data_IF_224013550465
#
_entry.id   IF_224013550465
#
_cell.length_a   1.000
_cell.length_b   1.000
_cell.length_c   1.000
_cell.angle_alpha   90.00
_cell.angle_beta   90.00
_cell.angle_gamma   90.00
#
_symmetry.space_group_name_H-M   'P 1'
#
loop_
_entity.id
_entity.type
_entity.pdbx_description
1 polymer ?
#
# COMPACT_ATOMS: atom_id res chain seq x y z
N UNK A 1 -32.10 0.85 31.21
CA UNK A 1 -31.03 0.11 32.59
C UNK A 1 -31.77 -0.88 32.74
N UNK A 2 -33.34 -1.15 33.09
CA UNK A 2 -33.72 -2.38 33.76
C UNK A 2 -33.85 -3.37 32.67
N UNK A 3 -34.32 -3.21 31.35
CA UNK A 3 -34.84 -3.67 30.37
C UNK A 3 -33.78 -4.53 29.49
N UNK A 4 -32.31 -3.06 29.31
CA UNK A 4 -31.11 -3.79 28.89
C UNK A 4 -30.44 -4.84 29.68
N UNK A 5 -30.11 -4.68 31.07
CA UNK A 5 -30.11 -5.93 31.70
C UNK A 5 -31.02 -6.88 31.66
N UNK A 6 -32.06 -6.98 31.20
CA UNK A 6 -33.00 -7.99 31.61
C UNK A 6 -32.86 -8.85 29.97
N UNK A 7 -32.08 -8.30 28.92
CA UNK A 7 -31.73 -8.55 27.64
C UNK A 7 -30.84 -9.26 27.63
N UNK A 8 -29.62 -8.40 28.18
CA UNK A 8 -27.92 -8.98 27.95
C UNK A 8 -27.67 -9.62 29.35
N UNK A 9 -28.55 -10.45 30.52
CA UNK A 9 -28.57 -11.17 31.03
C UNK A 9 -27.15 -10.32 32.18
N UNK A 10 -26.52 -11.79 32.18
CA UNK A 10 -24.84 -12.05 32.82
C UNK A 10 -24.09 -10.96 32.23
N UNK A 11 -24.02 -10.94 30.79
CA UNK A 11 -23.33 -10.21 29.60
C UNK A 11 -23.39 -8.42 29.58
N UNK A 12 -24.46 -8.21 30.52
CA UNK A 12 -24.46 -6.74 31.07
C UNK A 12 -23.50 -6.37 31.81
N UNK A 13 -22.50 -5.34 31.88
CA UNK A 13 -21.41 -5.13 32.59
C UNK A 13 -21.58 -3.57 32.70
N UNK A 14 -21.14 -2.82 33.66
CA UNK A 14 -20.76 -1.02 33.58
C UNK A 14 -19.62 -0.49 33.39
N UNK A 15 -19.38 0.37 32.50
CA UNK A 15 -18.46 0.74 31.30
C UNK A 15 -18.43 2.46 31.95
N UNK A 16 -17.33 2.69 32.15
CA UNK A 16 -17.02 3.91 31.67
C UNK A 16 -16.29 4.55 30.62
N UNK A 17 -16.76 5.56 29.52
CA UNK A 17 -16.47 5.64 28.41
C UNK A 17 -15.27 7.08 28.48
N UNK A 18 -14.79 7.11 27.62
CA UNK A 18 -13.60 8.11 27.44
C UNK A 18 -14.17 10.03 27.60
N UNK A 19 -15.26 10.10 27.50
CA UNK A 19 -16.11 10.92 28.00
C UNK A 19 -16.28 11.07 29.49
N UNK A 20 -16.26 10.42 29.98
CA UNK A 20 -16.56 10.40 31.82
C UNK A 20 -17.42 9.78 31.68
N UNK A 21 -18.79 9.31 30.93
CA UNK A 21 -20.27 8.67 31.42
C UNK A 21 -20.13 7.28 32.07
N UNK A 22 -20.54 6.60 32.28
CA UNK A 22 -20.76 5.10 32.61
C UNK A 22 -22.25 4.99 32.56
N UNK A 23 -22.21 3.92 31.88
CA UNK A 23 -23.05 3.42 30.79
C UNK A 23 -23.51 1.46 31.38
N UNK A 24 -24.30 0.90 31.26
CA UNK A 24 -24.91 -0.22 31.13
C UNK A 24 -24.04 -0.76 29.57
N UNK A 25 -23.41 -1.87 29.33
CA UNK A 25 -22.79 -2.23 28.13
C UNK A 25 -22.38 -3.68 27.96
N UNK A 26 -22.16 -4.21 26.68
CA UNK A 26 -21.70 -5.19 26.84
C UNK A 26 -20.51 -5.33 25.63
N UNK A 27 -19.75 -5.98 26.16
CA UNK A 27 -17.95 -6.31 25.39
C UNK A 27 -18.19 -7.33 24.43
N UNK A 28 -17.35 -7.56 22.99
CA UNK A 28 -17.05 -8.21 22.75
C UNK A 28 -15.70 -8.77 22.43
N UNK A 29 -15.05 -9.41 22.56
CA UNK A 29 -13.48 -9.35 22.75
C UNK A 29 -13.18 -9.64 21.12
N UNK A 30 -12.53 -9.06 20.53
CA UNK A 30 -12.47 -9.52 18.85
C UNK A 30 -10.54 -9.07 19.02
N UNK A 31 -9.95 -9.80 18.26
CA UNK A 31 -8.63 -9.95 17.95
C UNK A 31 -7.88 -8.97 16.73
N UNK A 32 -8.80 -8.71 15.93
CA UNK A 32 -9.11 -8.29 14.57
C UNK A 32 -9.85 -7.64 13.88
N UNK A 33 -9.98 -6.69 12.90
CA UNK A 33 -11.23 -6.40 12.27
C UNK A 33 -12.17 -7.26 11.65
N UNK A 34 -11.50 -8.45 11.31
CA UNK A 34 -12.18 -9.34 10.89
C UNK A 34 -13.65 -9.84 11.68
N UNK A 35 -12.73 -9.52 12.66
CA UNK A 35 -13.86 -10.62 14.06
C UNK A 35 -14.95 -9.36 14.64
N UNK A 36 -14.02 -8.62 14.57
CA UNK A 36 -15.07 -7.27 14.39
C UNK A 36 -16.22 -7.15 13.53
N UNK A 37 -16.12 -7.25 12.39
CA UNK A 37 -17.36 -7.36 11.67
C UNK A 37 -18.80 -8.42 12.04
N UNK A 38 -18.11 -9.24 12.30
CA UNK A 38 -18.81 -10.52 12.85
C UNK A 38 -19.36 -10.58 14.07
N UNK A 39 -19.07 -9.35 14.78
CA UNK A 39 -19.60 -9.04 16.51
C UNK A 39 -20.93 -9.52 16.24
N UNK A 40 -21.55 -8.99 14.57
CA UNK A 40 -23.42 -8.97 15.03
C UNK A 40 -23.71 -10.73 14.97
N UNK A 41 -23.25 -11.60 14.43
CA UNK A 41 -23.17 -12.71 14.62
C UNK A 41 -23.42 -13.36 16.08
N UNK A 42 -22.36 -13.27 16.64
CA UNK A 42 -22.13 -13.56 18.05
C UNK A 42 -23.67 -13.33 19.23
N UNK A 43 -23.51 -11.55 18.66
CA UNK A 43 -25.12 -10.83 19.40
C UNK A 43 -25.95 -11.79 18.68
N UNK A 44 -26.31 -12.32 17.56
CA UNK A 44 -27.57 -12.69 17.42
C UNK A 44 -28.03 -14.25 17.87
N UNK A 45 -26.55 -14.66 17.89
CA UNK A 45 -26.39 -16.37 18.33
C UNK A 45 -27.01 -16.62 20.15
N UNK A 46 -26.43 -15.40 20.71
CA UNK A 46 -26.30 -15.12 21.96
C UNK A 46 -27.70 -14.96 22.43
N UNK A 47 -28.61 -14.13 21.82
CA UNK A 47 -30.06 -13.50 21.84
C UNK A 47 -30.88 -14.63 21.74
N UNK A 48 -30.58 -15.57 20.83
CA UNK A 48 -31.72 -16.35 20.49
C UNK A 48 -31.11 -17.94 21.31
N UNK A 49 -30.13 -17.79 21.97
CA UNK A 49 -29.99 -18.83 23.20
C UNK A 49 -30.57 -18.47 24.11
N UNK A 50 -30.34 -17.33 24.75
CA UNK A 50 -30.60 -16.81 25.95
C UNK A 50 -32.47 -16.84 25.74
N UNK A 51 -32.86 -16.17 24.67
CA UNK A 51 -34.17 -15.45 24.70
C UNK A 51 -34.91 -16.39 24.39
N UNK A 52 -34.85 -17.27 23.37
CA UNK A 52 -35.36 -18.09 22.44
C UNK A 52 -35.32 -19.72 22.49
N UNK A 53 -34.65 -19.98 23.56
CA UNK A 53 -34.04 -21.09 23.85
C UNK A 53 -33.19 -22.27 22.99
N UNK A 54 -32.92 -21.13 21.46
CA UNK A 54 -32.21 -21.95 20.37
C UNK A 54 -30.64 -22.37 20.49
N UNK A 55 -30.40 -23.49 20.23
CA UNK A 55 -29.48 -24.02 20.76
C UNK A 55 -28.51 -22.97 19.63
N UNK A 56 -27.40 -23.16 20.01
CA UNK A 56 -25.89 -21.86 18.97
C UNK A 56 -25.67 -23.41 17.78
N UNK A 57 -26.26 -24.60 18.15
CA UNK A 57 -25.84 -25.39 17.05
C UNK A 57 -26.46 -25.24 16.24
N UNK A 58 -28.22 -24.84 16.11
CA UNK A 58 -28.86 -25.00 14.37
C UNK A 58 -29.04 -24.02 14.02
N UNK A 59 -27.75 -23.05 14.98
CA UNK A 59 -27.97 -21.29 14.28
C UNK A 59 -26.51 -21.54 13.17
N UNK A 60 -27.16 -21.29 11.85
CA UNK A 60 -25.96 -21.64 10.62
C UNK A 60 -26.18 -19.79 10.18
N UNK A 61 -25.12 -19.49 10.01
CA UNK A 61 -24.81 -17.87 8.94
C UNK A 61 -24.55 -18.52 7.55
N UNK A 62 -25.40 -18.45 6.64
CA UNK A 62 -24.74 -18.35 5.20
C UNK A 62 -23.28 -17.75 5.32
N UNK A 63 -23.31 -16.68 5.71
CA UNK A 63 -21.55 -16.42 5.59
C UNK A 63 -20.44 -16.70 6.37
N UNK A 64 -20.75 -17.44 7.46
CA UNK A 64 -19.34 -18.61 8.01
C UNK A 64 -19.10 -19.30 7.38
N UNK A 65 -19.40 -20.29 6.32
CA UNK A 65 -18.90 -20.74 5.61
C UNK A 65 -18.57 -20.05 3.89
N UNK A 66 -19.22 -19.34 3.48
CA UNK A 66 -19.01 -18.77 2.68
C UNK A 66 -18.08 -17.11 2.79
N UNK A 67 -17.32 -17.15 3.48
CA UNK A 67 -17.12 -15.72 4.23
C UNK A 67 -16.21 -15.19 3.08
N UNK A 68 -16.22 -14.24 2.43
CA UNK A 68 -15.89 -13.74 1.93
C UNK A 68 -14.22 -13.14 2.80
N UNK A 69 -14.07 -12.65 3.61
CA UNK A 69 -12.90 -12.51 4.89
C UNK A 69 -11.99 -13.79 4.72
N UNK A 70 -12.89 -15.01 5.27
CA UNK A 70 -11.69 -16.47 4.44
C UNK A 70 -10.89 -16.42 3.24
N UNK A 71 -10.96 -15.64 2.49
CA UNK A 71 -10.64 -15.82 0.86
C UNK A 71 -9.41 -14.20 1.07
N UNK A 72 -9.35 -14.07 1.75
CA UNK A 72 -8.25 -12.81 2.04
C UNK A 72 -7.44 -12.85 3.18
N UNK A 73 -7.74 -13.95 4.14
CA UNK A 73 -6.67 -14.51 5.41
C UNK A 73 -5.83 -15.40 4.32
N UNK A 74 -4.42 -15.26 5.12
CA UNK A 74 -3.37 -16.00 4.60
C UNK A 74 -2.99 -17.36 6.13
N UNK A 75 -2.49 -18.38 5.74
CA UNK A 75 -1.85 -19.16 6.66
C UNK A 75 -1.23 -18.49 8.39
N UNK A 76 -2.06 -18.77 9.40
CA UNK A 76 -1.09 -18.09 10.26
C UNK A 76 0.25 -18.53 10.74
N UNK A 77 0.76 -19.72 10.26
CA UNK A 77 2.27 -19.57 10.31
C UNK A 77 3.25 -18.77 9.69
N UNK A 78 2.22 -18.26 8.53
CA UNK A 78 3.24 -16.66 8.31
C UNK A 78 3.14 -15.57 8.77
N UNK A 79 2.07 -15.34 9.14
CA UNK A 79 1.79 -14.13 10.08
C UNK A 79 0.25 -14.46 11.19
N UNK A 80 0.71 -14.27 12.71
CA UNK A 80 -0.31 -14.56 13.31
C UNK A 80 -1.29 -13.20 13.52
N UNK A 81 -2.35 -13.33 13.66
CA UNK A 81 -3.44 -12.57 13.68
C UNK A 81 -3.53 -11.35 12.41
N UNK A 82 -3.17 -11.92 11.45
CA UNK A 82 -2.95 -11.34 9.95
C UNK A 82 -4.82 -10.85 9.84
N UNK A 83 -5.42 -11.32 10.36
CA UNK A 83 -6.81 -11.83 9.93
C UNK A 83 -7.45 -11.20 8.71
N UNK A 84 -7.44 -10.12 7.73
CA UNK A 84 -7.96 -9.62 6.39
C UNK A 84 -6.98 -9.05 5.65
N UNK A 85 -5.49 -8.52 6.74
CA UNK A 85 -4.67 -7.54 6.48
C UNK A 85 -5.25 -6.22 6.29
N UNK A 86 -6.62 -5.78 7.02
CA UNK A 86 -6.92 -4.41 7.10
C UNK A 86 -5.93 -3.42 7.92
N UNK A 87 -5.46 -4.43 8.73
CA UNK A 87 -4.76 -3.88 10.17
C UNK A 87 -3.46 -3.54 9.56
N UNK A 88 -2.44 -4.46 8.71
CA UNK A 88 -1.57 -4.59 8.01
C UNK A 88 -1.50 -3.17 7.03
N UNK A 89 -2.77 -2.83 5.93
CA UNK A 89 -2.59 -1.55 5.47
C UNK A 89 -2.69 -0.31 6.32
N UNK A 90 -3.19 -0.31 7.33
CA UNK A 90 -3.32 0.54 8.42
C UNK A 90 -2.04 1.04 9.08
N UNK A 91 -0.95 0.04 9.23
CA UNK A 91 0.07 0.30 9.51
C UNK A 91 1.06 0.87 8.52
N UNK A 92 0.80 0.03 7.20
CA UNK A 92 2.23 0.59 6.10
C UNK A 92 1.78 1.80 6.19
N UNK A 93 0.32 2.83 5.98
CA UNK A 93 0.38 4.11 5.91
C UNK A 93 0.53 4.38 7.22
N UNK A 94 0.45 4.58 7.97
CA UNK A 94 1.04 5.45 9.41
C UNK A 94 2.52 5.13 9.10
N UNK A 95 3.25 4.36 8.42
CA UNK A 95 4.78 3.95 8.85
C UNK A 95 5.37 5.09 7.32
N UNK A 96 4.37 4.83 6.58
CA UNK A 96 4.71 5.93 5.11
C UNK A 96 4.50 6.96 5.42
N UNK A 97 4.02 7.59 6.51
CA UNK A 97 3.77 8.90 7.30
C UNK A 97 5.13 9.01 8.17
N UNK A 98 5.21 8.35 8.71
CA UNK A 98 6.44 8.88 9.53
C UNK A 98 7.80 9.19 8.49
N UNK A 99 8.11 7.94 7.44
CA UNK A 99 9.21 8.00 6.56
C UNK A 99 8.83 9.51 5.80
N UNK A 100 7.68 9.77 5.36
CA UNK A 100 7.82 11.28 4.88
C UNK A 100 8.23 12.30 5.26
N UNK A 101 7.34 12.15 6.94
CA UNK A 101 8.22 13.22 7.76
C UNK A 101 9.78 13.44 7.72
N UNK A 102 10.70 11.52 7.63
CA UNK A 102 11.90 12.04 8.05
C UNK A 102 12.60 12.56 7.08
N UNK A 103 11.92 12.19 5.80
CA UNK A 103 12.74 12.78 4.64
C UNK A 103 12.48 14.47 4.42
N UNK A 104 11.21 14.64 5.30
CA UNK A 104 11.02 16.21 5.26
C UNK A 104 12.24 17.06 5.78
N UNK A 105 12.81 16.17 7.18
CA UNK A 105 13.64 17.00 7.86
C UNK A 105 14.76 17.16 7.23
N UNK A 106 15.54 16.50 6.28
CA UNK A 106 16.60 16.88 5.35
C UNK A 106 16.49 17.14 3.90
N UNK A 107 15.37 17.92 4.02
CA UNK A 107 15.06 18.64 2.54
C UNK A 107 16.04 19.94 1.89
N UNK A 108 16.40 20.34 3.12
CA UNK A 108 17.50 21.49 2.66
C UNK A 108 19.02 21.07 2.24
N UNK A 109 19.21 19.77 2.85
CA UNK A 109 20.56 18.56 2.44
C UNK A 109 20.28 18.59 0.86
N UNK A 110 19.09 18.53 0.36
CA UNK A 110 19.11 17.39 -0.83
C UNK A 110 19.22 18.92 -2.23
N UNK A 111 19.54 18.72 -3.07
CA UNK A 111 19.97 18.88 -4.35
C UNK A 111 18.77 19.83 -4.62
N UNK A 112 17.58 19.53 -4.63
CA UNK A 112 15.94 20.04 -4.34
C UNK A 112 15.27 19.82 -4.06
N UNK A 113 14.61 20.64 -3.31
CA UNK A 113 13.28 20.16 -1.89
C UNK A 113 12.23 19.40 -2.88
N UNK A 114 11.79 18.33 -2.14
CA UNK A 114 10.95 17.23 -2.13
C UNK A 114 9.49 18.09 -1.60
N UNK A 115 8.90 18.27 -2.53
CA UNK A 115 7.02 18.66 -2.16
C UNK A 115 6.28 18.05 -1.71
N UNK A 116 5.61 17.16 -2.70
CA UNK A 116 4.97 15.90 -2.16
C UNK A 116 5.94 14.30 -2.28
N UNK A 117 5.30 13.88 -1.04
CA UNK A 117 5.31 12.35 -1.01
C UNK A 117 4.45 11.88 -0.91
N UNK A 118 4.26 11.03 -2.07
CA UNK A 118 2.95 10.30 -2.28
C UNK A 118 3.10 8.71 -2.31
N UNK A 119 2.33 7.83 -1.60
CA UNK A 119 2.45 6.58 -1.61
C UNK A 119 1.33 6.16 -2.62
N UNK A 120 1.77 5.33 -3.88
CA UNK A 120 0.67 5.31 -5.20
C UNK A 120 0.63 3.41 -5.44
N UNK A 121 0.96 3.28 -4.52
CA UNK A 121 0.48 1.63 -4.43
C UNK A 121 -0.25 1.10 -4.19
N UNK A 122 -1.21 -0.18 -3.99
CA UNK A 122 -2.84 -0.11 -3.94
C UNK A 122 -3.33 -0.50 -2.60
N UNK A 123 -1.54 -0.35 -1.55
CA UNK A 123 -1.68 -0.96 -0.42
C UNK A 123 -2.27 1.12 0.24
N UNK A 124 -1.85 1.63 -0.06
CA UNK A 124 -1.97 3.36 0.75
C UNK A 124 -3.31 3.31 0.32
N UNK A 125 -4.09 2.98 -0.92
CA UNK A 125 -5.79 3.43 -0.99
C UNK A 125 -6.30 1.97 -0.94
N UNK A 126 -5.93 1.15 0.34
CA UNK A 126 -6.37 0.10 1.05
C UNK A 126 -6.99 -0.75 -0.06
N UNK A 127 -6.32 -0.78 -1.38
CA UNK A 127 -7.56 -1.72 -2.17
C UNK A 127 -6.34 -2.86 -2.18
N UNK A 128 -5.30 -3.26 -1.81
CA UNK A 128 -4.49 -4.50 -1.94
C UNK A 128 -4.47 -5.58 -1.43
N UNK A 129 -4.76 -6.68 -2.13
CA UNK A 129 -5.69 -8.07 -2.32
C UNK A 129 -4.59 -8.52 -1.11
N UNK A 130 -3.48 -8.93 -0.80
CA UNK A 130 -2.80 -9.38 0.22
C UNK A 130 -1.41 -8.32 0.77
N UNK A 131 -1.91 -6.81 1.50
CA UNK A 131 -1.04 -6.40 1.63
C UNK A 131 0.38 -6.67 2.20
N UNK A 132 1.60 -6.08 1.85
CA UNK A 132 3.16 -6.98 1.77
C UNK A 132 2.99 -7.27 3.59
N UNK A 133 3.55 -8.78 3.73
CA UNK A 133 4.45 -8.61 5.07
C UNK A 133 5.51 -8.08 4.96
N UNK A 134 5.91 -8.24 6.27
CA UNK A 134 7.67 -7.82 7.09
C UNK A 134 8.31 -8.80 5.65
N UNK A 135 9.35 -8.07 5.33
CA UNK A 135 10.40 -8.90 4.52
C UNK A 135 11.08 -10.10 5.24
N UNK A 136 10.56 -10.78 6.39
CA UNK A 136 11.81 -11.44 7.39
C UNK A 136 11.51 -12.32 6.88
N UNK A 137 12.35 -13.08 6.05
CA UNK A 137 12.40 -14.46 5.56
C UNK A 137 14.03 -15.10 5.72
N UNK A 138 14.26 -15.77 6.50
CA UNK A 138 15.44 -17.11 6.42
C UNK A 138 16.00 -17.35 5.33
N UNK A 139 17.14 -17.57 4.64
CA UNK A 139 17.24 -17.33 3.58
C UNK A 139 19.02 -18.64 3.54
N UNK A 140 18.53 -19.47 3.08
CA UNK A 140 20.22 -20.48 3.26
C UNK A 140 20.96 -19.89 2.13
N UNK A 141 22.64 -19.45 2.87
CA UNK A 141 23.32 -18.42 1.68
C UNK A 141 24.15 -19.46 0.80
N UNK A 142 24.10 -20.98 1.08
CA UNK A 142 24.02 -21.89 0.41
C UNK A 142 23.61 -21.66 -0.82
N UNK A 143 22.39 -21.31 -1.06
CA UNK A 143 21.29 -21.96 -1.76
C UNK A 143 21.26 -20.56 -2.97
N UNK A 144 22.05 -19.27 -2.33
CA UNK A 144 21.68 -18.38 -3.17
C UNK A 144 23.50 -17.59 -3.26
N UNK A 145 23.67 -16.95 -4.31
CA UNK A 145 24.94 -16.26 -4.52
C UNK A 145 24.96 -14.37 -4.98
N UNK A 146 25.40 -14.05 -4.78
CA UNK A 146 25.41 -12.25 -5.11
C UNK A 146 25.92 -12.22 -6.94
N UNK A 147 24.94 -11.52 -7.50
CA UNK A 147 25.67 -11.27 -8.78
C UNK A 147 27.38 -10.45 -8.46
N UNK A 148 28.06 -10.86 -9.60
CA UNK A 148 29.15 -10.48 -9.68
C UNK A 148 29.01 -8.77 -10.08
N UNK A 149 29.91 -8.29 -9.10
CA UNK A 149 29.90 -6.80 -8.43
C UNK A 149 28.58 -6.49 -7.98
N UNK A 150 27.78 -7.26 -7.49
CA UNK A 150 26.42 -6.61 -6.21
C UNK A 150 26.43 -7.43 -5.42
N UNK A 151 26.56 -7.36 -3.86
CA UNK A 151 26.42 -7.90 -2.79
C UNK A 151 25.02 -7.75 -2.92
N UNK A 152 24.33 -6.78 -3.15
CA UNK A 152 22.96 -6.62 -2.83
C UNK A 152 21.90 -7.66 -3.87
N UNK A 153 22.60 -7.80 -4.68
CA UNK A 153 21.54 -8.73 -5.61
C UNK A 153 21.58 -10.18 -5.44
N UNK A 154 21.16 -10.76 -5.03
CA UNK A 154 21.39 -12.39 -4.65
C UNK A 154 20.03 -12.96 -5.45
N UNK A 155 20.29 -13.93 -6.53
CA UNK A 155 20.21 -15.11 -7.35
C UNK A 155 19.83 -16.22 -6.93
N UNK A 156 19.13 -16.72 -7.03
CA UNK A 156 18.93 -18.81 -6.31
C UNK A 156 20.35 -19.30 -7.37
N UNK A 157 21.39 -20.34 -6.71
CA UNK A 157 22.02 -21.22 -7.48
C UNK A 157 21.40 -22.00 -8.26
N UNK A 158 22.01 -22.30 -9.46
CA UNK A 158 21.34 -23.12 -10.37
C UNK A 158 21.12 -25.03 -9.49
N UNK A 159 21.68 -25.02 -8.81
CA UNK A 159 21.27 -25.82 -7.89
C UNK A 159 20.43 -25.82 -6.51
N UNK A 160 19.85 -24.67 -6.31
CA UNK A 160 18.61 -24.63 -5.35
C UNK A 160 17.31 -24.72 -6.18
N UNK A 161 16.49 -25.60 -5.99
CA UNK A 161 15.14 -26.09 -6.07
C UNK A 161 14.14 -24.93 -5.12
N UNK A 162 15.12 -23.60 -4.81
CA UNK A 162 13.67 -22.95 -4.18
C UNK A 162 13.67 -21.58 -4.67
N UNK A 163 12.28 -21.14 -4.54
CA UNK A 163 12.84 -19.61 -5.09
C UNK A 163 12.64 -18.81 -3.69
N UNK A 164 13.20 -17.79 -3.69
CA UNK A 164 13.33 -16.72 -2.60
C UNK A 164 11.59 -16.28 -2.49
N UNK A 165 10.86 -16.27 -1.31
CA UNK A 165 9.74 -15.91 -0.72
C UNK A 165 9.63 -14.42 -1.43
N UNK A 166 8.66 -14.16 -2.23
CA UNK A 166 8.53 -12.91 -2.92
C UNK A 166 7.82 -12.02 -1.72
N UNK A 167 8.67 -10.57 -1.64
CA UNK A 167 8.40 -9.52 -0.96
C UNK A 167 8.09 -8.18 -1.78
N UNK A 168 6.97 -7.85 -2.28
CA UNK A 168 6.02 -6.88 -2.49
C UNK A 168 6.68 -5.16 -2.32
N UNK A 169 7.53 -4.48 -2.94
CA UNK A 169 7.42 -2.97 -2.77
C UNK A 169 6.56 -2.27 -2.99
N UNK A 170 7.16 -0.96 -2.19
CA UNK A 170 5.69 -0.25 -1.78
C UNK A 170 6.08 0.91 -2.54
N UNK A 171 5.05 1.54 -3.56
CA UNK A 171 5.92 2.39 -4.44
C UNK A 171 5.30 3.47 -4.23
N UNK A 172 6.42 4.53 -4.20
CA UNK A 172 6.47 6.42 -3.59
C UNK A 172 6.83 7.19 -4.58
N UNK A 173 5.79 7.80 -4.64
CA UNK A 173 6.51 9.16 -5.89
C UNK A 173 6.76 10.11 -5.28
N UNK A 174 8.03 10.80 -5.13
CA UNK A 174 8.50 11.76 -4.73
C UNK A 174 8.40 13.25 -5.62
N UNK A 175 7.37 14.62 -5.46
CA UNK A 175 7.57 15.70 -6.64
C UNK A 175 8.51 16.40 -5.94
N UNK A 176 9.70 16.63 -6.74
CA UNK A 176 10.73 17.77 -6.76
C UNK A 176 10.09 19.34 -6.82
N UNK A 177 10.33 20.17 -6.15
CA UNK A 177 10.08 21.28 -6.64
C UNK A 177 10.34 22.10 -7.75
N UNK A 178 9.35 22.86 -7.99
CA UNK A 178 9.74 24.04 -9.26
C UNK A 178 11.02 24.66 -9.03
N UNK A 179 11.92 24.26 -10.38
CA UNK A 179 12.72 24.97 -10.38
C UNK A 179 12.11 26.19 -11.33
N UNK A 180 12.23 27.59 -11.05
CA UNK A 180 11.87 28.78 -12.00
C UNK A 180 13.37 28.74 -13.36
N UNK A 181 13.99 28.53 -12.85
CA UNK A 181 15.23 28.20 -13.82
C UNK A 181 15.32 28.40 -15.47
N UNK A 182 14.81 29.35 -15.93
CA UNK A 182 14.41 29.36 -17.74
C UNK A 182 15.81 29.12 -18.35
N UNK A 183 16.81 28.47 -17.99
CA UNK A 183 18.13 28.55 -18.80
C UNK A 183 17.48 26.80 -20.24
N UNK A 184 17.01 27.35 -21.27
CA UNK A 184 16.64 26.59 -22.09
C UNK A 184 17.65 25.86 -22.68
N UNK A 185 19.06 25.78 -22.60
CA UNK A 185 20.10 25.23 -23.22
C UNK A 185 20.72 24.15 -22.01
N UNK A 186 20.49 23.67 -20.76
CA UNK A 186 21.02 22.56 -20.03
C UNK A 186 19.66 21.60 -19.45
N UNK A 187 18.57 21.71 -19.76
CA UNK A 187 17.68 21.15 -19.51
C UNK A 187 17.68 19.61 -20.50
N UNK A 188 18.09 18.97 -20.92
CA UNK A 188 18.36 17.61 -21.96
C UNK A 188 17.83 16.22 -21.23
N UNK A 189 16.83 15.52 -21.62
CA UNK A 189 16.49 14.30 -21.07
C UNK A 189 17.51 13.47 -20.22
N UNK A 190 18.69 13.24 -20.95
CA UNK A 190 19.72 12.71 -20.05
C UNK A 190 20.80 13.42 -18.99
N UNK A 191 20.50 14.43 -18.98
CA UNK A 191 21.23 15.07 -17.76
C UNK A 191 19.62 15.33 -16.56
N UNK A 192 18.55 15.25 -17.07
CA UNK A 192 17.58 14.62 -16.07
C UNK A 192 17.76 13.87 -15.09
N UNK A 193 17.76 12.62 -15.98
CA UNK A 193 17.93 11.16 -15.80
C UNK A 193 19.76 10.68 -15.04
N UNK A 194 20.44 11.82 -15.61
CA UNK A 194 21.45 11.53 -14.12
C UNK A 194 21.81 12.24 -13.55
N UNK A 195 20.89 13.80 -13.24
CA UNK A 195 20.73 14.07 -12.24
C UNK A 195 19.29 13.66 -10.97
N UNK A 196 18.38 13.04 -11.69
CA UNK A 196 17.91 12.00 -10.84
C UNK A 196 18.71 10.29 -10.20
N UNK A 197 19.91 10.38 -10.89
CA UNK A 197 20.67 9.08 -10.48
C UNK A 197 21.46 9.82 -9.19
N UNK A 198 21.74 11.16 -9.55
CA UNK A 198 22.57 11.64 -8.27
C UNK A 198 21.75 11.88 -7.62
N UNK A 199 20.65 12.11 -7.43
CA UNK A 199 19.61 12.45 -6.22
C UNK A 199 19.22 11.37 -5.61
N UNK A 200 19.62 10.11 -6.12
CA UNK A 200 19.11 9.18 -5.44
C UNK A 200 20.03 8.39 -4.57
N UNK A 201 21.10 8.64 -5.00
CA UNK A 201 22.70 8.70 -4.39
C UNK A 201 22.36 9.21 -2.82
N UNK A 202 22.06 10.20 -3.15
CA UNK A 202 22.13 11.21 -1.72
C UNK A 202 20.98 11.24 -0.86
N UNK A 203 20.22 10.82 -1.42
CA UNK A 203 19.00 10.30 -0.41
C UNK A 203 19.24 9.27 -0.48
N UNK A 204 20.05 8.05 -0.52
CA UNK A 204 20.12 6.81 0.27
C UNK A 204 21.24 7.59 0.94
N UNK A 205 22.73 8.10 0.95
CA UNK A 205 23.19 8.70 1.81
C UNK A 205 22.26 8.92 3.32
N UNK A 206 21.74 10.37 2.93
CA UNK A 206 21.12 10.82 4.31
C UNK A 206 20.34 10.14 4.84
N UNK A 207 19.64 9.15 4.42
CA UNK A 207 18.34 8.19 5.06
C UNK A 207 19.30 6.96 6.06
N UNK A 208 20.39 6.79 5.58
CA UNK A 208 22.15 5.81 5.99
C UNK A 208 22.24 6.72 7.41
N UNK A 209 22.72 7.70 6.97
CA UNK A 209 23.67 8.66 8.25
C UNK A 209 22.45 9.17 8.76
N UNK A 210 21.32 9.30 9.20
CA UNK A 210 20.77 10.35 9.70
C UNK A 210 19.52 8.64 10.69
N UNK A 211 18.82 8.25 9.89
CA UNK A 211 17.97 7.15 10.58
C UNK A 211 18.76 5.72 10.58
N UNK A 212 19.85 5.95 9.76
CA UNK A 212 20.63 4.17 10.12
C UNK A 212 19.41 3.25 8.97
N UNK A 213 18.89 3.78 7.82
CA UNK A 213 18.23 2.60 6.88
C UNK A 213 19.03 2.09 6.19
N UNK A 214 18.69 0.95 5.60
CA UNK A 214 19.63 0.24 4.72
C UNK A 214 18.69 1.05 3.27
N UNK A 215 19.33 1.32 2.38
CA UNK A 215 18.64 1.84 1.06
C UNK A 215 20.07 1.44 -0.07
N UNK A 216 19.42 1.56 -1.17
CA UNK A 216 19.90 1.73 -2.53
C UNK A 216 19.30 2.70 -3.59
N UNK A 217 20.67 3.42 -4.14
CA UNK A 217 20.10 3.93 -5.04
C UNK A 217 20.02 2.77 -6.89
N UNK A 218 19.36 3.01 -7.27
CA UNK A 218 19.27 2.82 -8.68
C UNK A 218 19.34 3.43 -10.28
N UNK A 219 18.88 3.04 -11.04
CA UNK A 219 18.73 4.43 -12.17
C UNK A 219 17.22 4.79 -12.13
N UNK A 220 16.51 4.17 -11.95
CA UNK A 220 14.78 4.14 -11.89
C UNK A 220 14.63 4.61 -10.55
N UNK A 221 15.25 4.55 -9.39
CA UNK A 221 14.32 5.09 -7.94
C UNK A 221 15.60 4.82 -7.15
N UNK A 222 15.11 5.18 -5.44
CA UNK A 222 15.83 4.89 -4.52
C UNK A 222 14.90 3.62 -3.51
N UNK A 223 15.57 3.09 -3.00
CA UNK A 223 15.31 1.77 -2.60
C UNK A 223 15.27 1.98 -0.78
N UNK A 224 14.40 2.08 -0.30
CA UNK A 224 14.40 2.06 1.21
C UNK A 224 14.17 1.13 2.36
N UNK A 225 14.60 0.45 2.60
CA UNK A 225 14.21 -0.87 3.74
C UNK A 225 13.87 -0.08 5.33
N UNK A 226 12.65 -0.01 5.58
CA UNK A 226 12.13 0.47 7.18
C UNK A 226 11.17 -0.60 7.79
N UNK A 227 11.82 -1.07 8.96
CA UNK A 227 10.64 -2.18 9.82
C UNK A 227 10.45 -3.17 9.22
N UNK A 228 11.33 -3.68 8.04
CA UNK A 228 11.64 -4.71 7.65
C UNK A 228 10.87 -4.72 5.76
N UNK A 229 9.99 -3.23 5.85
CA UNK A 229 9.09 -3.19 4.30
C UNK A 229 10.35 -2.78 3.46
N UNK A 230 10.06 -2.81 2.01
CA UNK A 230 10.63 -2.19 1.25
C UNK A 230 9.83 -0.91 0.61
N UNK A 231 10.32 0.42 0.77
CA UNK A 231 10.17 1.12 0.03
C UNK A 231 10.75 2.13 -1.13
N UNK A 232 9.75 1.93 -2.60
CA UNK A 232 10.14 2.60 -3.60
C UNK A 232 10.45 3.96 -4.32
N UNK A 233 11.28 4.64 -3.68
CA UNK A 233 11.24 6.34 -3.65
C UNK A 233 11.56 6.84 -5.33
N UNK A 234 10.41 7.20 -5.59
CA UNK A 234 10.70 7.56 -7.51
C UNK A 234 10.44 8.64 -7.48
N UNK A 235 11.04 9.44 -7.60
CA UNK A 235 11.34 10.97 -7.87
C UNK A 235 10.75 11.35 -9.25
N UNK A 236 10.17 12.31 -9.50
CA UNK A 236 9.56 13.24 -10.44
C UNK A 236 9.51 14.53 -10.61
N UNK A 237 10.11 14.96 -12.20
CA UNK A 237 10.14 16.72 -12.25
C UNK A 237 9.59 16.67 -13.35
N UNK A 238 8.60 18.10 -12.91
CA UNK A 238 7.47 18.10 -14.04
C UNK A 238 8.00 18.48 -15.28
N UNK A 239 8.91 19.23 -15.64
CA UNK A 239 9.28 19.25 -17.05
C UNK A 239 9.95 18.32 -18.36
N UNK A 240 9.84 16.88 -17.44
CA UNK A 240 10.39 15.90 -18.05
C UNK A 240 9.20 15.54 -19.16
N UNK A 241 8.21 15.52 -18.91
CA UNK A 241 7.01 14.93 -19.55
C UNK A 241 7.22 16.25 -21.03
N UNK A 242 7.43 17.47 -20.55
CA UNK A 242 7.25 18.04 -21.79
C UNK A 242 8.43 18.08 -22.44
N UNK A 243 9.23 17.41 -22.48
CA UNK A 243 11.08 17.71 -22.97
C UNK A 243 10.86 16.20 -23.82
N UNK A 244 10.33 15.01 -23.13
CA UNK A 244 10.06 14.04 -23.46
C UNK A 244 9.06 14.50 -25.01
N UNK A 245 7.64 15.34 -24.85
CA UNK A 245 7.24 15.28 -26.05
C UNK A 245 7.57 16.20 -27.28
N UNK A 246 8.64 17.27 -26.63
CA UNK A 246 8.99 18.10 -27.57
C UNK A 246 10.14 17.76 -28.22
N UNK A 247 10.81 16.61 -27.50
CA UNK A 247 12.20 15.74 -28.40
C UNK A 247 11.21 15.20 -29.37
N UNK A 248 10.35 14.55 -29.05
CA UNK A 248 9.37 14.00 -30.06
C UNK A 248 8.83 14.00 -31.11
N UNK A 249 8.59 15.42 -31.22
CA UNK A 249 8.34 15.90 -32.05
C UNK A 249 9.51 17.01 -33.11
N UNK A 250 10.18 17.15 -32.71
CA UNK A 250 11.29 18.07 -33.71
C UNK A 250 10.98 16.67 -34.74
N UNK A 251 11.14 17.72 -36.19
CA UNK A 251 11.36 17.02 -37.60
C UNK A 251 12.21 17.59 -38.42
N UNK A 252 12.71 19.29 -37.99
CA UNK A 252 13.79 19.59 -38.16
C UNK A 252 14.50 20.91 -36.77
N UNK A 253 15.45 21.11 -37.61
CA UNK A 253 15.38 22.45 -36.04
C UNK A 253 14.78 23.79 -35.71
N UNK A 254 14.00 24.05 -37.12
CA UNK A 254 13.09 25.21 -37.09
C UNK A 254 11.55 24.87 -36.23
N UNK A 255 11.37 23.59 -36.78
CA UNK A 255 9.80 23.19 -36.68
C UNK A 255 9.72 22.12 -34.68
N UNK A 256 9.48 22.76 -33.61
CA UNK A 256 9.01 22.16 -32.60
C UNK A 256 6.98 21.85 -32.41
N UNK A 257 6.65 20.81 -32.59
CA UNK A 257 5.28 20.85 -32.70
C UNK A 257 5.52 19.35 -31.34
N UNK A 258 5.10 20.07 -30.18
CA UNK A 258 4.31 19.10 -29.18
C UNK A 258 3.90 17.79 -29.60
N UNK A 259 4.41 16.46 -29.59
CA UNK A 259 3.60 15.09 -29.86
C UNK A 259 3.75 14.32 -28.44
N UNK A 260 2.69 13.76 -28.47
CA UNK A 260 2.56 13.08 -27.07
C UNK A 260 3.17 11.36 -27.74
N UNK A 261 3.36 10.82 -26.53
CA UNK A 261 4.29 9.66 -27.22
C UNK A 261 4.01 8.73 -25.92
N UNK A 262 3.65 7.13 -26.11
CA UNK A 262 3.25 5.97 -25.24
C UNK A 262 4.31 6.68 -23.83
N UNK A 263 5.76 6.47 -23.79
CA UNK A 263 6.07 6.95 -22.99
C UNK A 263 5.78 8.37 -21.98
N UNK A 264 5.50 9.63 -22.63
CA UNK A 264 4.90 10.77 -22.18
C UNK A 264 4.13 10.55 -21.42
N UNK A 265 3.00 9.70 -22.21
CA UNK A 265 1.58 9.55 -21.18
C UNK A 265 1.46 8.43 -19.94
N UNK A 266 2.56 7.28 -20.11
CA UNK A 266 2.67 6.49 -19.14
C UNK A 266 3.47 7.47 -17.61
N UNK A 267 4.06 8.02 -18.07
CA UNK A 267 5.15 9.07 -17.17
C UNK A 267 3.61 10.13 -16.86
N UNK A 268 3.12 10.63 -17.31
CA UNK A 268 1.88 11.42 -16.91
C UNK A 268 1.06 10.55 -16.22
N UNK A 269 0.67 9.35 -16.95
CA UNK A 269 0.16 8.58 -15.70
C UNK A 269 -0.02 8.74 -14.52
N UNK A 270 1.48 8.13 -14.56
CA UNK A 270 2.05 7.57 -13.09
C UNK A 270 2.16 8.45 -12.18
N UNK A 271 2.59 9.91 -12.58
CA UNK A 271 2.88 11.32 -11.29
C UNK A 271 2.34 11.89 -11.53
N UNK A 272 0.89 12.43 -12.57
CA UNK A 272 0.00 13.31 -11.99
C UNK A 272 -1.89 12.64 -12.04
N UNK A 273 -2.07 11.80 -12.88
CA UNK A 273 -3.17 11.24 -12.27
C UNK A 273 -3.67 10.16 -11.48
N UNK A 274 -2.33 9.30 -11.47
CA UNK A 274 -2.75 8.02 -10.74
C UNK A 274 -2.45 8.38 -8.78
N UNK A 275 -1.63 9.41 -8.50
CA UNK A 275 -1.58 10.32 -7.39
C UNK A 275 -3.18 10.91 -6.70
N UNK A 276 -3.70 11.29 -7.80
CA UNK A 276 -5.14 11.89 -7.73
C UNK A 276 -6.26 10.59 -8.09
N UNK A 277 -6.51 9.73 -8.55
CA UNK A 277 -7.03 8.92 -8.31
C UNK A 277 -6.96 7.79 -7.08
N UNK A 278 -5.62 7.49 -7.00
CA UNK A 278 -5.64 7.32 -5.67
C UNK A 278 -6.18 7.96 -3.99
N UNK A 279 -5.76 9.03 -4.19
CA UNK A 279 -6.32 10.33 -3.29
C UNK A 279 -8.08 10.02 -3.38
N UNK A 280 -8.73 9.89 -4.75
CA UNK A 280 -10.07 9.44 -4.57
C UNK A 280 -10.62 8.64 -3.75
N UNK A 281 -9.71 7.08 -4.54
CA UNK A 281 -10.55 5.63 -4.16
C UNK A 281 -10.28 6.02 -2.52
N UNK A 282 -9.05 6.31 -2.65
CA UNK A 282 -8.89 6.45 -0.47
C UNK A 282 -10.37 7.39 0.07
N UNK A 283 -10.46 8.24 -0.33
CA UNK A 283 -12.38 8.90 0.48
C UNK A 283 -12.87 7.94 0.22
N UNK A 284 -13.25 7.29 -1.24
CA UNK A 284 -14.54 6.30 -1.28
C UNK A 284 -13.93 5.41 -0.11
N UNK A 285 -12.85 4.86 0.45
CA UNK A 285 -12.82 4.00 0.96
C UNK A 285 -13.18 4.52 2.47
N UNK A 286 -13.14 5.88 3.31
CA UNK A 286 -13.16 6.21 4.24
C UNK A 286 -14.75 6.81 4.64
N UNK A 287 -15.47 6.64 3.01
CA UNK A 287 -17.11 7.04 3.08
C UNK A 287 -17.91 5.89 3.29
N UNK A 288 -16.91 4.48 2.74
CA UNK A 288 -17.97 3.47 2.49
C UNK A 288 -16.84 2.33 3.26
N UNK A 289 -17.13 2.00 4.49
CA UNK A 289 -16.13 0.78 5.41
C UNK A 289 -16.35 -0.03 4.80
N UNK A 290 -17.19 -1.07 3.97
CA UNK A 290 -17.04 -2.33 3.21
C UNK A 290 -15.96 -2.06 1.82
N UNK A 291 -16.36 -1.13 1.22
CA UNK A 291 -15.83 -1.04 -0.19
C UNK A 291 -14.40 -1.73 -0.07
N UNK A 292 -13.17 -1.37 0.69
CA UNK A 292 -12.61 -2.34 0.55
C UNK A 292 -12.09 -3.19 0.50
N UNK A 293 -13.04 -4.27 1.25
CA UNK A 293 -13.25 -5.77 1.08
C UNK A 293 -13.96 -6.17 -0.16
N UNK A 294 -14.92 -5.46 -0.58
CA UNK A 294 -15.66 -5.75 -1.99
C UNK A 294 -14.52 -5.16 -2.89
N UNK A 295 -13.89 -4.74 -2.67
CA UNK A 295 -12.70 -3.87 -3.87
C UNK A 295 -11.46 -5.31 -3.57
N UNK A 296 -10.69 -5.75 -2.89
CA UNK A 296 -9.90 -6.97 -2.76
C UNK A 296 -10.29 -8.15 -3.08
N UNK A 297 -11.46 -8.19 -2.80
CA UNK A 297 -11.97 -9.72 -2.95
C UNK A 297 -12.66 -9.22 -4.87
N UNK A 298 -13.27 -8.12 -5.41
CA UNK A 298 -13.19 -8.86 -6.79
C UNK A 298 -12.50 -8.83 -7.59
N UNK A 299 -10.62 -8.00 -7.02
CA UNK A 299 -9.50 -8.91 -7.62
C UNK A 299 -8.88 -9.92 -7.32
N UNK A 300 -9.41 -10.58 -6.12
CA UNK A 300 -9.05 -11.98 -5.62
C UNK A 300 -9.81 -13.33 -6.79
N UNK A 301 -11.35 -12.31 -7.16
CA UNK A 301 -12.35 -12.97 -8.22
C UNK A 301 -11.61 -13.20 -9.76
N UNK A 302 -11.28 -12.22 -9.86
CA UNK A 302 -11.05 -11.87 -11.01
C UNK A 302 -9.09 -12.95 -11.44
N UNK A 303 -8.74 -12.99 -10.29
CA UNK A 303 -7.27 -13.64 -9.88
C UNK A 303 -7.32 -15.31 -10.30
N UNK A 304 -8.66 -15.21 -9.52
CA UNK A 304 -9.21 -17.01 -9.64
C UNK A 304 -9.51 -17.34 -11.07
N UNK A 305 -9.74 -16.49 -11.78
CA UNK A 305 -10.26 -16.65 -13.11
C UNK A 305 -8.93 -16.14 -14.02
N UNK A 306 -7.86 -15.70 -13.56
CA UNK A 306 -6.48 -15.72 -14.32
C UNK A 306 -6.99 -14.39 -15.65
N UNK A 307 -7.95 -13.26 -14.93
CA UNK A 307 -8.06 -12.49 -15.61
C UNK A 307 -7.53 -11.10 -15.19
N UNK A 308 -7.47 -11.44 -13.79
CA UNK A 308 -6.49 -9.49 -13.44
C UNK A 308 -5.34 -9.58 -13.96
N UNK A 309 -4.60 -10.16 -14.96
CA UNK A 309 -2.96 -9.98 -15.99
C UNK A 309 -3.78 -9.06 -16.92
N UNK A 310 -5.08 -9.01 -17.31
CA UNK A 310 -5.20 -8.71 -18.30
C UNK A 310 -5.75 -7.47 -18.10
N UNK A 311 -6.34 -7.45 -16.90
CA UNK A 311 -7.28 -5.79 -16.40
C UNK A 311 -6.53 -5.16 -15.30
N UNK A 312 -6.21 -4.06 -15.18
CA UNK A 312 -5.34 -3.04 -14.76
C UNK A 312 -6.05 -3.40 -13.09
N UNK A 313 -5.29 -3.34 -11.73
CA UNK A 313 -6.06 -3.50 -10.43
C UNK A 313 -7.02 -2.15 -10.48
N UNK A 314 -6.40 -1.18 -10.58
CA UNK A 314 -6.92 0.24 -10.74
C UNK A 314 -8.55 0.24 -10.92
N UNK A 315 -8.77 -0.04 -12.63
CA UNK A 315 -10.01 -0.80 -13.18
C UNK A 315 -10.66 -1.24 -12.22
N UNK A 316 -10.47 -2.36 -12.01
CA UNK A 316 -11.47 -3.00 -10.77
C UNK A 316 -11.24 -2.56 -9.53
N UNK A 317 -10.71 -1.43 -9.07
CA UNK A 317 -11.07 -0.26 -7.95
C UNK A 317 -12.20 0.33 -8.55
N UNK A 318 -11.68 0.94 -9.87
CA UNK A 318 -12.76 1.93 -10.25
C UNK A 318 -14.73 1.79 -10.47
N UNK A 319 -14.15 0.30 -10.98
CA UNK A 319 -15.65 -0.92 -11.17
C UNK A 319 -16.62 -1.01 -9.86
N UNK A 320 -15.63 -1.36 -8.53
CA UNK A 320 -16.11 -1.23 -7.28
C UNK A 320 -16.97 -0.16 -6.27
N UNK A 321 -16.14 1.03 -7.31
CA UNK A 321 -16.30 1.94 -6.65
C UNK A 321 -18.02 3.03 -7.48
N UNK A 322 -18.16 2.28 -8.62
CA UNK A 322 -19.71 2.18 -9.55
C UNK A 322 -20.63 1.77 -8.78
N UNK A 323 -20.40 0.76 -8.00
CA UNK A 323 -21.26 -0.36 -7.63
C UNK A 323 -21.81 0.10 -6.34
#
# INVERSE_FOLDING_TARGET
AAEFRKLWTERCELRRFPDGSILESVLWNVDCLKDKRLIWMDVTRYLLEIQAGVSPAHIEFSYNDQCPSTLLSIPARLFPSYGTGDEQQMFLSRELMELTKQIRTFNNELPLKINNIIGVDETFRYTNVFPPLPASFQTDLHKIRSIEHDKYALIPRSTSRYAPPYSQSLLVVCQLEMNSSNDIGFETLERIKHSKILYYIQLSKLLKEKFHYTSRATADCCYVEKNNYVYRLMVTYHKEIYLIESESGKKNELERKIKQTNQSKQLRYNTEYLPKINAAIYGVSQQFAQYQLVARLFKRWLSAQLLLYHFDPLNADLLCCYV
#
